data_IF_724386241497
#
_entry.id   IF_724386241497
#
_cell.length_a   1.000
_cell.length_b   1.000
_cell.length_c   1.000
_cell.angle_alpha   90.00
_cell.angle_beta   90.00
_cell.angle_gamma   90.00
#
_symmetry.space_group_name_H-M   'P 1'
#
loop_
_entity.id
_entity.type
_entity.pdbx_description
1 polymer ?
#
# COMPACT_ATOMS: atom_id res chain seq x y z
N UNK A 1 -3.99 6.76 15.26
CA UNK A 1 -4.72 5.43 15.56
C UNK A 1 -5.89 5.20 14.50
N UNK A 2 -4.92 4.10 13.56
CA UNK A 2 -6.51 3.68 12.76
C UNK A 2 -7.55 3.48 13.50
N UNK A 3 -8.75 3.32 12.87
CA UNK A 3 -10.39 3.59 13.40
C UNK A 3 -11.43 2.58 12.82
N UNK A 4 -11.26 2.53 11.56
CA UNK A 4 -11.41 1.77 10.80
C UNK A 4 -10.47 1.24 9.63
N UNK A 5 -10.54 0.17 8.80
CA UNK A 5 -10.21 -0.68 7.86
C UNK A 5 -10.75 -1.08 6.72
N UNK A 6 -11.02 -1.06 5.38
CA UNK A 6 -11.46 -1.54 4.53
C UNK A 6 -10.87 -2.35 3.17
N UNK A 7 -10.97 -3.28 3.18
CA UNK A 7 -10.26 -4.21 1.94
C UNK A 7 -11.26 -5.10 1.13
N UNK A 8 -11.31 -4.47 0.07
CA UNK A 8 -10.16 -3.72 -0.95
C UNK A 8 -10.36 -2.04 -0.94
N UNK A 9 -9.98 -1.77 -1.14
CA UNK A 9 -10.16 0.20 -1.20
C UNK A 9 -10.65 0.55 -1.77
N UNK A 10 -12.27 1.11 -1.45
CA UNK A 10 -13.56 1.38 -1.99
C UNK A 10 -13.08 2.81 -2.84
N UNK A 11 -13.88 2.29 -3.92
CA UNK A 11 -13.90 3.42 -5.14
C UNK A 11 -12.71 3.40 -6.02
N UNK A 12 -11.63 2.63 -5.62
CA UNK A 12 -10.17 2.58 -6.17
C UNK A 12 -9.92 2.32 -7.63
N UNK A 13 -9.98 3.12 -8.37
CA UNK A 13 -9.92 3.05 -10.20
C UNK A 13 -8.85 1.55 -10.10
N UNK A 14 -9.22 0.79 -11.07
CA UNK A 14 -8.25 -0.64 -11.33
C UNK A 14 -6.88 -0.61 -11.68
N UNK A 15 -6.81 0.42 -12.62
CA UNK A 15 -5.57 0.66 -13.30
C UNK A 15 -4.72 1.56 -12.14
N UNK A 16 -5.32 2.33 -11.21
CA UNK A 16 -4.67 3.54 -10.69
C UNK A 16 -4.25 2.06 -9.29
N UNK A 17 -4.95 1.49 -8.62
CA UNK A 17 -4.85 0.14 -8.00
C UNK A 17 -3.39 -0.98 -8.40
N UNK A 18 -3.33 -1.25 -9.65
CA UNK A 18 -2.31 -1.76 -10.20
C UNK A 18 -1.17 -1.03 -10.16
N UNK A 19 -1.21 -0.13 -10.34
CA UNK A 19 0.04 0.85 -10.46
C UNK A 19 0.67 1.06 -8.67
N UNK A 20 -0.24 1.38 -8.00
CA UNK A 20 0.23 1.40 -6.58
C UNK A 20 0.60 -0.33 -6.02
N UNK A 21 0.10 -1.36 -6.55
CA UNK A 21 0.02 -2.62 -5.84
C UNK A 21 1.82 -3.38 -6.53
N UNK A 22 2.14 -2.47 -8.19
CA UNK A 22 3.53 -2.79 -8.89
C UNK A 22 4.31 -1.91 -8.06
N UNK A 23 4.28 -0.69 -7.87
CA UNK A 23 5.44 0.42 -6.76
C UNK A 23 5.28 -0.64 -5.52
N UNK A 24 4.43 -0.62 -4.80
CA UNK A 24 4.76 -1.78 -3.20
C UNK A 24 5.63 -2.93 -3.49
N UNK A 25 5.30 -3.81 -5.15
CA UNK A 25 6.09 -4.93 -5.05
C UNK A 25 7.38 -4.83 -5.07
N UNK A 26 7.72 -3.69 -6.26
CA UNK A 26 8.82 -3.00 -6.84
C UNK A 26 10.09 -2.89 -5.71
N UNK A 27 9.13 -1.86 -4.51
CA UNK A 27 9.93 -1.45 -3.62
C UNK A 27 10.62 -2.73 -2.89
N UNK A 28 9.55 -3.48 -2.66
CA UNK A 28 9.69 -4.69 -0.99
C UNK A 28 10.68 -5.59 -2.28
N UNK A 29 11.03 -5.63 -3.89
CA UNK A 29 11.93 -6.51 -4.77
C UNK A 29 13.45 -5.87 -4.37
N UNK A 30 13.67 -4.84 -4.68
CA UNK A 30 14.76 -3.85 -4.53
C UNK A 30 15.35 -4.41 -3.35
N UNK A 31 14.64 -3.72 -2.08
CA UNK A 31 15.00 -3.97 -1.02
C UNK A 31 15.21 -5.86 -0.48
N UNK A 32 15.16 -6.50 -1.29
CA UNK A 32 15.31 -7.94 -0.95
C UNK A 32 14.39 -8.63 0.34
N UNK A 33 12.82 -7.94 0.34
CA UNK A 33 12.14 -8.07 1.53
C UNK A 33 11.69 -9.56 1.89
N UNK A 34 11.92 -10.07 3.00
CA UNK A 34 11.40 -11.36 3.21
C UNK A 34 10.47 -11.44 4.58
N UNK A 35 9.16 -12.08 4.36
CA UNK A 35 7.96 -12.03 5.41
C UNK A 35 7.01 -10.89 5.24
N UNK A 36 6.29 -10.97 5.65
CA UNK A 36 4.49 -10.11 5.54
C UNK A 36 5.01 -8.75 6.00
N UNK A 37 4.92 -7.64 5.10
CA UNK A 37 4.46 -6.41 5.62
C UNK A 37 3.66 -5.41 4.98
N UNK A 38 3.24 -4.00 4.85
CA UNK A 38 2.67 -3.47 4.53
C UNK A 38 3.30 -1.66 3.77
N UNK A 39 3.32 -1.71 2.77
CA UNK A 39 3.86 -0.79 2.25
C UNK A 39 2.79 0.60 1.97
N UNK A 40 2.90 1.60 2.66
CA UNK A 40 1.53 2.56 3.18
C UNK A 40 2.14 3.54 2.25
N UNK A 41 0.85 4.12 1.37
CA UNK A 41 0.65 5.36 0.43
C UNK A 41 -0.46 6.39 1.01
N UNK A 42 -0.04 7.70 0.39
CA UNK A 42 -1.06 8.59 0.73
C UNK A 42 -1.15 8.94 -0.45
N UNK A 43 -3.08 8.62 -1.18
CA UNK A 43 -3.37 9.16 -2.66
C UNK A 43 -4.33 10.56 -2.39
N UNK A 44 -4.39 11.14 -3.07
CA UNK A 44 -4.88 12.39 -3.34
C UNK A 44 -6.16 12.11 -4.10
N UNK A 45 -6.98 13.07 -4.48
CA UNK A 45 -8.74 12.73 -5.02
C UNK A 45 -7.97 12.87 -6.92
N UNK A 46 -6.68 13.63 -6.87
CA UNK A 46 -6.49 13.60 -8.10
C UNK A 46 -5.57 12.27 -8.75
N UNK A 47 -5.86 11.60 -8.36
CA UNK A 47 -5.06 9.93 -8.36
C UNK A 47 -3.42 9.71 -8.07
N UNK A 48 -2.74 10.76 -8.04
CA UNK A 48 -1.50 10.67 -7.66
C UNK A 48 -1.39 10.02 -6.42
N UNK A 49 -0.20 9.41 -5.80
CA UNK A 49 0.04 9.02 -4.38
C UNK A 49 1.41 9.16 -4.13
N UNK A 50 1.91 9.17 -3.09
CA UNK A 50 3.11 9.33 -2.73
C UNK A 50 3.32 8.45 -1.53
N UNK A 51 4.47 7.36 -1.66
CA UNK A 51 5.21 6.42 -0.35
C UNK A 51 5.51 7.10 1.04
N UNK A 52 4.90 6.91 1.79
CA UNK A 52 4.81 7.07 3.46
C UNK A 52 6.01 6.32 3.74
N UNK A 53 5.84 4.81 4.09
CA UNK A 53 6.37 4.09 4.52
C UNK A 53 6.14 2.67 4.70
N UNK A 54 7.24 1.95 4.92
CA UNK A 54 6.81 0.44 5.06
C UNK A 54 6.52 0.12 6.63
N UNK A 55 5.88 -0.58 6.86
CA UNK A 55 6.21 -1.23 7.73
C UNK A 55 5.81 -3.05 8.12
N UNK A 56 7.21 -3.30 8.36
CA UNK A 56 7.96 -4.47 7.93
C UNK A 56 7.37 -5.72 9.36
N UNK A 57 6.16 -5.81 9.25
CA UNK A 57 5.87 -6.27 10.34
C UNK A 57 4.04 -6.74 9.97
N UNK A 58 3.56 -8.14 10.56
CA UNK A 58 2.26 -8.20 10.42
C UNK A 58 1.18 -6.56 10.59
N UNK A 59 0.38 -5.94 10.62
CA UNK A 59 -0.55 -5.08 11.12
C UNK A 59 -1.94 -5.91 11.66
N UNK A 60 -2.82 -5.21 12.45
CA UNK A 60 -4.01 -5.37 12.73
C UNK A 60 -4.89 -5.88 12.02
N UNK A 61 -5.00 -5.02 11.09
CA UNK A 61 -5.99 -4.92 10.07
C UNK A 61 -5.65 -6.02 8.91
N UNK A 62 -4.54 -7.46 9.17
CA UNK A 62 -4.37 -8.06 8.10
C UNK A 62 -5.46 -9.02 7.67
#
# INVERSE_FOLDING_TARGET
QKVIEIAPAPHLDPELRDRICADAVGFAREIGYRNAGTVEFLLNPDGDYVFIEMNPRIQVEH
#
